data_IF_653081209927
#
_entry.id   IF_653081209927
#
_cell.length_a   1.000
_cell.length_b   1.000
_cell.length_c   1.000
_cell.angle_alpha   90.00
_cell.angle_beta   90.00
_cell.angle_gamma   90.00
#
_symmetry.space_group_name_H-M   'P 1'
#
loop_
_entity.id
_entity.type
_entity.pdbx_description
1 polymer ?
#
# COMPACT_ATOMS: atom_id res chain seq x y z
N UNK A 1 -10.05 -8.93 -4.09
CA UNK A 1 -10.87 -9.77 -3.29
C UNK A 1 -11.74 -9.27 -2.23
N UNK A 2 -10.65 -8.23 -1.17
CA UNK A 2 -11.50 -7.92 0.06
C UNK A 2 -13.25 -6.82 -0.28
N UNK A 3 -12.60 -6.14 -1.18
CA UNK A 3 -13.49 -4.73 -0.96
C UNK A 3 -15.15 -5.09 -1.49
N UNK A 4 -15.71 -6.45 -2.38
CA UNK A 4 -16.95 -6.49 -2.62
C UNK A 4 -17.36 -7.39 -1.12
N UNK A 5 -16.72 -7.77 0.13
CA UNK A 5 -16.87 -8.56 0.90
C UNK A 5 -16.99 -7.79 2.35
N UNK A 6 -17.12 -6.31 2.31
CA UNK A 6 -17.22 -5.88 3.30
C UNK A 6 -17.84 -6.10 4.83
N UNK A 7 -19.16 -6.84 4.29
CA UNK A 7 -20.25 -7.17 5.26
C UNK A 7 -19.29 -8.78 5.63
N UNK A 8 -18.55 -9.43 4.70
CA UNK A 8 -17.71 -10.86 5.20
C UNK A 8 -16.42 -10.66 6.00
N UNK A 9 -16.11 -9.16 5.53
CA UNK A 9 -15.15 -8.93 6.74
C UNK A 9 -15.24 -8.51 7.74
N UNK A 10 -16.56 -7.54 8.20
CA UNK A 10 -17.57 -7.30 9.08
C UNK A 10 -17.66 -8.84 10.38
N UNK A 11 -18.38 -9.37 9.60
CA UNK A 11 -18.64 -11.11 9.87
C UNK A 11 -17.51 -11.68 10.27
N UNK A 12 -16.83 -11.79 9.51
CA UNK A 12 -15.50 -12.91 10.28
C UNK A 12 -14.82 -12.15 11.11
N UNK A 13 -14.40 -10.78 11.31
CA UNK A 13 -14.17 -10.21 12.48
C UNK A 13 -15.02 -10.55 13.40
N UNK A 14 -16.13 -10.50 13.77
CA UNK A 14 -16.99 -10.31 14.67
C UNK A 14 -16.98 -12.35 15.08
N UNK A 15 -17.07 -12.78 14.26
CA UNK A 15 -16.54 -14.54 14.58
C UNK A 15 -15.15 -14.85 14.70
N UNK A 16 -14.28 -13.99 14.62
CA UNK A 16 -12.91 -14.14 15.16
C UNK A 16 -12.92 -13.64 16.86
N UNK A 17 -13.82 -12.41 16.59
CA UNK A 17 -13.92 -11.73 18.64
C UNK A 17 -14.32 -13.27 19.14
N UNK A 18 -16.22 -13.48 18.74
CA UNK A 18 -16.60 -14.52 19.41
C UNK A 18 -15.83 -15.49 20.19
N UNK A 19 -14.95 -16.47 18.59
CA UNK A 19 -14.08 -17.51 19.18
C UNK A 19 -13.28 -17.19 20.01
N UNK A 20 -12.89 -16.19 20.17
CA UNK A 20 -11.49 -15.54 21.00
C UNK A 20 -11.96 -15.73 22.52
N UNK A 21 -12.89 -14.29 22.65
CA UNK A 21 -13.58 -14.24 23.96
C UNK A 21 -14.49 -16.33 24.62
N UNK A 22 -14.76 -17.05 23.77
CA UNK A 22 -15.33 -18.17 23.48
C UNK A 22 -13.82 -18.95 24.01
N UNK A 23 -12.84 -19.61 23.65
CA UNK A 23 -11.57 -19.95 23.84
C UNK A 23 -11.05 -19.72 25.36
N UNK A 24 -11.07 -17.89 25.56
CA UNK A 24 -10.67 -17.39 26.87
C UNK A 24 -11.61 -17.97 27.97
N UNK A 25 -12.60 -17.78 27.84
CA UNK A 25 -13.99 -18.73 28.91
C UNK A 25 -13.38 -20.04 29.12
N UNK A 26 -13.28 -21.11 27.92
CA UNK A 26 -12.97 -22.12 28.22
C UNK A 26 -11.22 -22.71 28.99
N UNK A 27 -10.39 -21.67 28.51
CA UNK A 27 -8.91 -21.65 29.18
C UNK A 27 -8.62 -20.39 29.82
N UNK A 28 -8.89 -19.82 31.21
CA UNK A 28 -8.99 -18.96 32.32
C UNK A 28 -7.50 -18.69 32.00
N UNK A 29 -6.57 -19.97 32.67
CA UNK A 29 -5.26 -19.76 32.98
C UNK A 29 -4.20 -19.09 31.82
N UNK A 30 -4.86 -19.90 30.45
CA UNK A 30 -4.03 -19.22 29.54
C UNK A 30 -3.77 -17.56 29.09
N UNK A 31 -2.50 -17.06 28.99
CA UNK A 31 -2.04 -15.75 28.57
C UNK A 31 -2.73 -15.14 26.96
N UNK A 32 -4.15 -14.28 27.11
CA UNK A 32 -4.53 -14.13 25.65
C UNK A 32 -4.28 -12.81 25.10
N UNK A 33 -2.95 -12.22 25.88
CA UNK A 33 -2.12 -10.49 25.58
C UNK A 33 -2.59 -10.41 24.40
N UNK A 34 -1.84 -11.54 23.34
CA UNK A 34 -1.44 -11.70 21.90
C UNK A 34 -2.66 -11.26 21.04
N UNK A 35 -3.50 -12.55 21.24
CA UNK A 35 -4.75 -12.30 20.34
C UNK A 35 -6.01 -10.74 21.07
N UNK A 36 -5.65 -10.16 22.14
CA UNK A 36 -6.27 -9.01 22.67
C UNK A 36 -5.58 -7.85 21.65
N UNK A 37 -4.23 -7.96 21.18
CA UNK A 37 -3.49 -7.37 20.56
C UNK A 37 -4.10 -7.17 19.06
N UNK A 38 -3.91 -8.44 18.26
CA UNK A 38 -4.32 -8.98 17.21
C UNK A 38 -6.57 -8.48 17.01
N UNK A 39 -7.15 -8.52 17.52
CA UNK A 39 -8.28 -7.73 17.92
C UNK A 39 -8.68 -6.09 18.15
N UNK A 40 -7.21 -5.86 18.33
CA UNK A 40 -7.35 -4.44 18.65
C UNK A 40 -6.63 -4.02 17.67
N UNK A 41 -5.51 -4.22 16.93
CA UNK A 41 -5.30 -4.15 15.40
C UNK A 41 -5.86 -4.34 14.47
N UNK A 42 -6.85 -5.30 14.52
CA UNK A 42 -7.98 -5.35 13.39
C UNK A 42 -8.91 -4.36 13.83
N UNK A 43 -9.42 -4.53 14.76
CA UNK A 43 -10.36 -2.76 14.82
C UNK A 43 -9.75 -1.44 14.71
N UNK A 44 -8.51 -1.33 14.43
CA UNK A 44 -8.33 0.27 14.15
C UNK A 44 -7.57 -0.16 12.75
N UNK A 45 -7.46 -1.14 12.24
CA UNK A 45 -7.20 -1.28 10.96
C UNK A 45 -9.09 -1.38 10.16
N UNK A 46 -9.59 -1.87 10.24
CA UNK A 46 -11.03 -1.84 9.97
C UNK A 46 -12.08 -0.43 10.15
N UNK A 47 -11.74 0.66 11.41
CA UNK A 47 -12.01 1.45 11.60
C UNK A 47 -11.00 2.18 10.40
N UNK A 48 -10.06 2.68 10.12
CA UNK A 48 -9.29 3.44 9.35
C UNK A 48 -9.73 2.89 8.35
N UNK A 49 -10.12 1.98 7.67
CA UNK A 49 -10.21 1.84 6.14
C UNK A 49 -11.64 2.12 6.28
N UNK A 50 -12.67 1.75 7.26
CA UNK A 50 -14.16 1.79 6.99
C UNK A 50 -14.83 2.82 7.10
N UNK A 51 -13.87 4.30 7.43
CA UNK A 51 -14.11 5.50 7.57
C UNK A 51 -15.10 6.06 6.33
N UNK A 52 -14.81 4.96 5.23
CA UNK A 52 -15.58 5.21 4.03
C UNK A 52 -15.85 4.03 3.43
N UNK A 53 -16.88 3.41 4.21
CA UNK A 53 -17.56 2.25 3.23
C UNK A 53 -18.59 2.18 2.39
N UNK A 54 -19.02 3.30 1.63
CA UNK A 54 -19.36 3.85 0.72
C UNK A 54 -18.92 4.25 -0.33
N UNK A 55 -17.52 4.16 -0.72
CA UNK A 55 -16.70 4.77 -1.61
C UNK A 55 -15.91 4.21 -2.65
N UNK A 56 -16.69 3.89 -3.90
CA UNK A 56 -15.56 2.29 -4.64
C UNK A 56 -14.28 3.08 -4.73
N UNK A 57 -13.32 2.81 -4.30
CA UNK A 57 -12.08 3.00 -5.09
C UNK A 57 -12.25 2.86 -6.45
N UNK A 58 -11.85 3.83 -7.26
CA UNK A 58 -11.93 4.30 -8.83
C UNK A 58 -11.51 3.38 -9.35
N UNK A 59 -11.59 1.64 -9.17
CA UNK A 59 -11.48 0.60 -10.43
C UNK A 59 -12.10 1.26 -11.50
N UNK A 60 -11.72 0.56 -12.52
CA UNK A 60 -12.11 0.66 -13.83
C UNK A 60 -13.65 0.22 -13.68
N UNK A 61 -14.31 1.41 -13.74
CA UNK A 61 -16.16 1.66 -14.12
C UNK A 61 -16.40 1.90 -15.48
N UNK A 62 -16.61 0.34 -15.76
CA UNK A 62 -17.40 0.43 -17.31
C UNK A 62 -18.26 1.62 -17.54
N UNK A 63 -19.15 2.37 -16.69
CA UNK A 63 -20.22 3.71 -16.41
C UNK A 63 -19.23 5.13 -16.52
N UNK A 64 -18.05 4.86 -16.26
CA UNK A 64 -17.04 6.39 -16.11
C UNK A 64 -16.38 6.33 -17.48
N UNK A 65 -15.88 4.90 -17.46
CA UNK A 65 -14.46 4.71 -18.34
C UNK A 65 -15.30 3.76 -19.88
N UNK A 66 -16.74 4.05 -20.21
CA UNK A 66 -17.06 3.37 -21.22
C UNK A 66 -16.84 3.76 -22.67
N UNK A 67 -16.24 5.03 -22.68
CA UNK A 67 -15.77 5.47 -23.89
C UNK A 67 -14.16 5.29 -24.13
N UNK A 68 -13.92 3.90 -25.04
CA UNK A 68 -12.55 4.30 -25.56
C UNK A 68 -12.34 5.18 -26.18
N UNK A 69 -12.66 6.33 -26.38
CA UNK A 69 -12.42 7.37 -27.30
C UNK A 69 -12.22 8.65 -26.31
N UNK A 70 -12.53 8.56 -24.54
CA UNK A 70 -12.12 9.46 -23.64
C UNK A 70 -10.63 9.38 -22.92
N UNK A 71 -9.98 7.62 -23.27
CA UNK A 71 -8.72 7.21 -23.35
C UNK A 71 -8.38 8.07 -24.23
N UNK A 72 -7.45 9.04 -23.89
CA UNK A 72 -6.25 9.67 -24.15
C UNK A 72 -5.59 8.85 -24.97
N UNK A 73 -5.38 8.26 -26.54
CA UNK A 73 -4.49 7.72 -26.81
C UNK A 73 -3.29 8.16 -26.56
N UNK A 74 -2.36 7.83 -25.41
CA UNK A 74 -0.99 7.74 -25.07
C UNK A 74 -0.43 7.50 -26.48
N UNK A 75 0.29 8.41 -27.22
CA UNK A 75 1.31 7.96 -28.64
C UNK A 75 2.34 7.23 -27.73
N UNK A 76 2.00 6.03 -28.44
CA UNK A 76 3.18 4.90 -27.95
C UNK A 76 4.76 5.57 -28.67
N UNK A 77 5.30 5.66 -27.80
CA UNK A 77 6.63 6.09 -27.62
C UNK A 77 7.78 5.23 -28.43
N UNK A 78 7.12 3.80 -28.18
CA UNK A 78 7.69 2.84 -29.14
C UNK A 78 7.16 1.84 -30.30
N UNK A 79 6.28 1.97 -31.17
CA UNK A 79 5.64 1.40 -32.06
C UNK A 79 5.38 -0.17 -31.76
N UNK A 80 6.51 -0.59 -31.22
CA UNK A 80 6.86 -2.20 -31.14
C UNK A 80 6.59 -2.83 -29.95
N UNK A 81 6.92 -2.26 -28.75
CA UNK A 81 7.05 -2.81 -27.26
C UNK A 81 5.56 -2.40 -26.64
N UNK A 82 5.18 -3.92 -26.24
CA UNK A 82 3.95 -3.29 -25.02
C UNK A 82 4.49 -3.69 -23.73
N UNK A 83 4.60 -2.68 -22.98
CA UNK A 83 5.05 -3.16 -21.68
C UNK A 83 3.92 -3.29 -21.18
N UNK A 84 4.10 -4.11 -20.02
CA UNK A 84 2.71 -4.58 -19.12
C UNK A 84 3.42 -4.70 -17.57
N UNK A 85 2.64 -4.08 -16.45
CA UNK A 85 3.11 -3.94 -15.26
C UNK A 85 2.90 -6.03 -14.63
N UNK A 86 4.45 -6.03 -14.67
CA UNK A 86 4.23 -8.05 -14.05
C UNK A 86 4.24 -8.19 -12.78
N UNK A 87 5.11 -7.08 -12.13
CA UNK A 87 5.63 -7.63 -10.84
C UNK A 87 5.46 -5.76 -9.97
N UNK A 88 4.93 -6.26 -8.66
CA UNK A 88 4.94 -4.97 -7.98
C UNK A 88 5.55 -5.53 -6.10
N UNK A 89 6.73 -4.66 -6.34
CA UNK A 89 6.97 -4.83 -4.43
C UNK A 89 6.63 -3.83 -3.47
N UNK A 90 5.99 -4.10 -2.26
CA UNK A 90 5.35 -2.96 -1.74
C UNK A 90 5.84 -2.97 0.12
N UNK A 91 6.72 -2.09 0.05
CA UNK A 91 7.49 -2.09 1.51
C UNK A 91 7.02 -0.96 1.93
N UNK A 92 6.58 -0.84 3.59
CA UNK A 92 6.95 -0.10 4.09
C UNK A 92 7.58 0.42 5.80
N UNK A 93 8.43 1.48 6.35
CA UNK A 93 8.67 1.36 7.43
C UNK A 93 8.78 2.84 8.10
N UNK A 94 7.13 3.17 8.90
CA UNK A 94 6.97 4.19 9.25
C UNK A 94 7.08 3.34 10.94
N UNK A 95 7.27 4.37 11.79
CA UNK A 95 7.48 4.05 13.51
C UNK A 95 5.97 4.16 13.68
N UNK A 96 5.12 4.96 13.06
CA UNK A 96 3.44 4.86 13.82
C UNK A 96 2.57 4.31 12.78
N UNK A 97 2.44 3.38 11.95
CA UNK A 97 1.16 3.02 11.41
C UNK A 97 -0.02 1.77 11.28
N UNK A 98 -0.86 2.52 10.56
CA UNK A 98 -2.11 1.86 11.28
C UNK A 98 -1.71 0.40 10.25
N UNK A 99 -1.91 -0.92 10.90
CA UNK A 99 -1.63 -2.04 10.64
C UNK A 99 -2.53 -3.09 10.90
N UNK A 100 -2.99 -4.67 10.17
CA UNK A 100 -2.91 -5.45 11.23
C UNK A 100 -2.06 -6.70 10.72
N UNK A 101 -1.02 -7.53 11.52
CA UNK A 101 -0.42 -8.12 11.40
C UNK A 101 1.16 -7.53 10.82
N UNK A 102 1.18 -7.51 9.28
CA UNK A 102 2.45 -7.37 8.83
C UNK A 102 1.98 -6.53 7.75
N UNK A 103 0.21 -6.46 7.55
CA UNK A 103 0.27 -5.34 6.11
C UNK A 103 -0.45 -3.92 7.04
N UNK A 104 0.06 -3.07 6.24
CA UNK A 104 0.04 -1.74 6.70
C UNK A 104 -1.66 -1.05 5.82
N UNK A 105 -2.03 -0.31 6.38
CA UNK A 105 -3.17 0.66 5.46
C UNK A 105 -2.99 1.01 4.26
N UNK A 106 -1.51 1.29 4.23
CA UNK A 106 -1.11 2.32 2.74
C UNK A 106 -0.64 1.23 1.83
N UNK A 107 -0.08 0.35 2.45
CA UNK A 107 0.22 -1.34 1.12
C UNK A 107 -1.35 -1.78 1.09
N UNK A 108 -1.83 -2.03 1.64
CA UNK A 108 -3.28 -2.86 1.85
C UNK A 108 -4.07 -1.52 0.45
N UNK A 109 -4.35 -0.10 0.51
CA UNK A 109 -4.75 0.66 -0.21
C UNK A 109 -3.50 0.16 -1.58
N UNK A 110 -2.82 0.47 -1.76
CA UNK A 110 -2.17 0.09 -2.94
C UNK A 110 -2.22 -1.13 -3.59
N UNK A 111 -2.14 -2.51 -2.49
CA UNK A 111 -2.33 -4.07 -3.21
C UNK A 111 -3.84 -3.38 -3.29
N UNK A 112 -5.16 -3.07 -3.61
CA UNK A 112 -6.16 -3.09 -3.77
C UNK A 112 -6.15 -1.89 -5.73
N UNK A 113 -5.25 -1.23 -5.40
CA UNK A 113 -5.43 -0.45 -7.03
C UNK A 113 -4.55 -1.43 -7.59
N UNK A 114 -3.76 -2.06 -7.30
CA UNK A 114 -3.03 -3.25 -8.46
C UNK A 114 -3.65 -4.31 -8.17
N UNK A 115 -4.74 -4.42 -7.82
CA UNK A 115 -5.93 -5.15 -8.22
C UNK A 115 -6.59 -5.22 -9.12
N UNK A 116 -6.88 -5.87 -10.83
CA UNK A 116 -7.96 -5.53 -11.32
C UNK A 116 -8.47 -6.28 -11.73
N UNK A 117 -10.06 -6.38 -11.43
CA UNK A 117 -10.89 -7.70 -11.36
C UNK A 117 -11.76 -7.29 -12.79
N UNK A 118 -12.14 -8.38 -13.65
CA UNK A 118 -12.97 -8.04 -14.53
C UNK A 118 -14.58 -7.73 -14.06
N UNK A 119 -15.01 -6.96 -14.14
CA UNK A 119 -15.77 -6.35 -13.72
C UNK A 119 -16.66 -5.46 -14.42
N UNK A 120 -18.16 -6.09 -14.82
CA UNK A 120 -18.80 -5.15 -15.87
C UNK A 120 -19.20 -6.63 -17.10
N UNK A 121 -19.47 -6.51 -18.14
CA UNK A 121 -20.38 -6.77 -19.33
C UNK A 121 -19.80 -8.02 -19.73
N UNK A 122 -18.63 -8.57 -19.42
CA UNK A 122 -17.82 -9.90 -19.29
C UNK A 122 -18.16 -11.04 -18.39
N UNK A 123 -18.53 -10.59 -17.25
CA UNK A 123 -19.85 -12.19 -16.68
C UNK A 123 -21.07 -11.85 -16.75
N UNK A 124 -21.46 -10.77 -17.44
CA UNK A 124 -23.39 -11.13 -18.45
C UNK A 124 -22.69 -11.96 -19.23
N UNK A 125 -21.69 -11.70 -20.33
CA UNK A 125 -21.37 -12.11 -21.30
C UNK A 125 -21.10 -13.80 -21.33
N UNK A 126 -20.22 -13.95 -20.06
CA UNK A 126 -20.37 -15.35 -19.82
C UNK A 126 -21.34 -15.90 -18.99
N UNK A 127 -22.09 -15.64 -18.99
CA UNK A 127 -23.64 -16.11 -18.21
C UNK A 127 -24.38 -16.32 -19.11
N UNK A 128 -24.69 -15.47 -20.42
CA UNK A 128 -25.00 -15.84 -21.91
C UNK A 128 -24.53 -16.92 -22.56
N UNK A 129 -23.51 -16.89 -22.39
CA UNK A 129 -22.91 -18.23 -22.80
C UNK A 129 -23.11 -19.64 -22.56
N UNK A 130 -22.78 -19.13 -20.76
CA UNK A 130 -23.48 -21.21 -20.30
C UNK A 130 -24.74 -21.08 -20.16
N UNK A 131 -26.10 -20.05 -20.10
CA UNK A 131 -27.39 -20.12 -20.10
C UNK A 131 -28.00 -20.94 -21.17
N UNK A 132 -27.24 -20.85 -22.41
CA UNK A 132 -27.69 -21.36 -23.72
C UNK A 132 -26.80 -23.27 -24.03
N UNK A 133 -26.16 -23.52 -22.57
CA UNK A 133 -26.17 -25.05 -22.66
C UNK A 133 -27.14 -26.03 -21.94
N UNK A 134 -27.79 -26.84 -22.14
CA UNK A 134 -29.17 -27.52 -21.55
C UNK A 134 -28.54 -28.07 -19.46
N UNK A 135 -30.45 -27.95 -19.40
CA UNK A 135 -30.23 -28.11 -17.96
C UNK A 135 -29.81 -29.61 -17.97
N UNK A 136 -29.03 -29.88 -16.38
CA UNK A 136 -28.97 -31.37 -15.96
C UNK A 136 -28.94 -31.48 -15.00
N UNK A 137 -30.17 -31.96 -14.28
CA UNK A 137 -30.37 -32.38 -12.83
C UNK A 137 -29.62 -32.86 -12.15
N UNK A 138 -29.13 -32.29 -10.65
CA UNK A 138 -28.78 -33.44 -9.91
C UNK A 138 -28.56 -32.75 -8.36
N UNK A 139 -29.10 -33.17 -7.48
CA UNK A 139 -29.49 -32.87 -6.20
C UNK A 139 -28.53 -33.80 -5.43
N UNK A 140 -27.39 -33.16 -4.72
CA UNK A 140 -26.81 -34.36 -3.74
C UNK A 140 -25.75 -33.40 -2.90
N UNK A 141 -26.30 -33.27 -1.49
CA UNK A 141 -25.16 -32.66 -0.14
C UNK A 141 -23.59 -32.91 0.30
N UNK A 142 -22.83 -31.90 0.45
CA UNK A 142 -21.47 -31.96 1.03
C UNK A 142 -21.02 -31.09 0.58
N UNK A 143 -20.02 -30.54 0.98
CA UNK A 143 -19.05 -30.79 2.41
C UNK A 143 -17.71 -30.68 1.86
N UNK A 144 -17.23 -30.19 1.10
CA UNK A 144 -15.70 -29.71 0.71
C UNK A 144 -15.66 -28.59 0.08
N UNK A 145 -15.32 -27.26 1.28
CA UNK A 145 -14.88 -25.86 0.68
C UNK A 145 -13.58 -26.23 -0.08
N UNK A 146 -13.36 -26.93 -1.20
CA UNK A 146 -12.26 -26.96 -2.28
C UNK A 146 -12.62 -25.55 -3.20
N UNK A 147 -11.08 -25.61 -3.37
CA UNK A 147 -10.32 -24.21 -3.95
C UNK A 147 -10.72 -24.11 -5.46
N UNK A 148 -11.98 -24.17 -5.98
CA UNK A 148 -12.34 -24.04 -7.62
C UNK A 148 -12.90 -22.82 -8.04
N UNK A 149 -12.48 -21.48 -7.05
CA UNK A 149 -12.49 -20.05 -7.86
C UNK A 149 -11.87 -19.82 -8.71
N UNK A 150 -10.30 -20.38 -9.01
CA UNK A 150 -9.34 -19.59 -9.74
C UNK A 150 -9.71 -20.28 -11.56
N UNK A 151 -10.62 -20.88 -11.79
CA UNK A 151 -10.64 -21.62 -13.03
C UNK A 151 -11.36 -21.63 -14.04
N UNK A 152 -12.50 -20.73 -13.52
CA UNK A 152 -13.93 -20.21 -14.39
C UNK A 152 -13.79 -18.91 -14.53
N UNK A 153 -13.02 -17.80 -14.90
CA UNK A 153 -12.77 -16.68 -15.44
C UNK A 153 -11.44 -16.36 -16.14
N UNK A 154 -10.53 -17.39 -16.98
CA UNK A 154 -9.14 -17.26 -17.56
C UNK A 154 -10.14 -16.99 -19.12
N UNK A 155 -10.61 -15.83 -19.10
CA UNK A 155 -10.74 -15.13 -20.56
C UNK A 155 -9.07 -14.79 -21.15
N UNK A 156 -8.41 -15.58 -21.69
CA UNK A 156 -7.61 -15.14 -22.04
C UNK A 156 -6.68 -13.96 -22.97
N UNK A 157 -7.84 -13.17 -23.13
CA UNK A 157 -8.11 -11.51 -23.55
C UNK A 157 -7.69 -10.34 -22.59
N UNK A 158 -7.82 -10.99 -21.40
CA UNK A 158 -7.36 -9.94 -20.57
C UNK A 158 -6.53 -9.65 -19.80
N UNK A 159 -5.93 -8.88 -19.55
CA UNK A 159 -4.84 -8.42 -18.86
C UNK A 159 -4.48 -9.11 -17.71
N UNK A 160 -3.23 -10.24 -17.25
CA UNK A 160 -3.07 -10.99 -15.77
C UNK A 160 -2.46 -9.53 -15.09
N UNK A 161 -3.03 -9.76 -13.63
CA UNK A 161 -2.57 -9.08 -12.57
C UNK A 161 -1.74 -9.14 -12.28
N UNK A 162 -0.53 -7.96 -11.81
CA UNK A 162 0.72 -7.85 -11.68
C UNK A 162 0.52 -9.14 -10.32
N UNK A 163 1.91 -9.79 -9.92
CA UNK A 163 2.37 -10.28 -9.08
C UNK A 163 2.68 -9.36 -8.12
N UNK A 164 2.51 -9.59 -6.67
CA UNK A 164 2.69 -8.19 -5.93
C UNK A 164 3.21 -9.21 -4.63
N UNK A 165 4.52 -8.74 -4.23
CA UNK A 165 5.31 -9.09 -2.74
C UNK A 165 5.47 -8.03 -1.60
N UNK A 166 4.68 -8.52 -0.72
CA UNK A 166 4.56 -7.24 0.48
C UNK A 166 6.00 -7.85 1.31
N UNK A 167 6.91 -6.69 1.68
CA UNK A 167 7.34 -6.78 2.88
C UNK A 167 7.56 -6.15 3.73
N UNK A 168 7.03 -6.49 5.08
CA UNK A 168 7.11 -5.20 6.11
C UNK A 168 8.15 -5.67 6.91
N UNK A 169 8.71 -3.92 6.70
CA UNK A 169 10.04 -3.35 7.60
C UNK A 169 11.03 -4.33 6.98
N UNK A 170 11.13 -4.08 5.89
CA UNK A 170 12.90 -4.86 5.24
C UNK A 170 13.92 -4.30 5.64
N UNK A 171 15.26 -4.92 6.21
CA UNK A 171 16.70 -4.17 5.99
C UNK A 171 16.31 -3.94 4.14
N UNK A 172 17.39 -3.08 4.00
CA UNK A 172 17.63 -2.42 2.75
C UNK A 172 18.25 -3.73 2.17
N UNK A 173 19.36 -4.77 2.62
CA UNK A 173 19.79 -5.65 1.52
C UNK A 173 18.80 -6.63 1.58
N UNK A 174 17.80 -6.80 2.25
CA UNK A 174 16.95 -7.92 2.15
C UNK A 174 15.76 -7.32 0.57
N UNK A 175 15.65 -6.05 0.94
CA UNK A 175 14.70 -5.80 0.45
C UNK A 175 15.61 -5.32 -1.40
N UNK A 176 16.42 -5.38 -1.09
CA UNK A 176 17.86 -5.13 -2.68
C UNK A 176 17.83 -6.74 -3.04
N UNK A 177 18.11 -7.91 -2.32
CA UNK A 177 17.78 -9.10 -2.34
C UNK A 177 16.84 -9.66 -3.33
N UNK A 178 15.91 -9.16 -2.88
CA UNK A 178 14.42 -9.78 -3.49
C UNK A 178 13.93 -8.91 -4.49
N UNK A 179 14.32 -7.66 -4.97
CA UNK A 179 14.44 -6.98 -5.93
C UNK A 179 15.50 -7.64 -6.96
N UNK A 180 16.51 -8.08 -6.77
CA UNK A 180 17.52 -8.49 -7.42
C UNK A 180 16.92 -9.85 -8.13
N UNK A 181 16.32 -10.47 -6.98
CA UNK A 181 15.58 -12.21 -7.70
C UNK A 181 14.62 -11.87 -8.83
N UNK A 182 13.63 -10.63 -8.42
CA UNK A 182 12.65 -10.56 -9.04
C UNK A 182 13.16 -9.84 -10.37
N UNK A 183 14.34 -9.36 -10.25
CA UNK A 183 14.84 -9.06 -11.53
C UNK A 183 15.22 -9.93 -12.40
N UNK A 184 15.79 -11.32 -11.89
CA UNK A 184 16.24 -12.32 -12.59
C UNK A 184 15.20 -12.95 -13.72
N UNK A 185 14.05 -12.70 -12.95
CA UNK A 185 12.64 -13.64 -13.65
C UNK A 185 11.92 -12.51 -14.43
N UNK A 186 12.16 -11.29 -14.11
CA UNK A 186 11.69 -10.11 -15.16
C UNK A 186 11.59 -10.21 -17.33
N UNK A 187 10.80 -10.19 -17.77
CA UNK A 187 11.06 -9.80 -19.15
C UNK A 187 11.34 -8.81 -19.45
N UNK A 188 12.08 -8.24 -20.51
CA UNK A 188 12.47 -6.97 -20.72
C UNK A 188 11.19 -6.16 -21.35
N UNK A 189 9.93 -6.60 -21.49
CA UNK A 189 8.55 -5.99 -21.53
C UNK A 189 7.86 -5.97 -19.95
N UNK A 190 8.38 -6.34 -18.92
CA UNK A 190 7.81 -6.10 -18.16
C UNK A 190 7.85 -4.93 -17.73
N UNK A 191 7.28 -3.82 -16.67
CA UNK A 191 7.61 -2.84 -15.84
C UNK A 191 7.38 -3.91 -14.17
N UNK A 192 8.34 -2.88 -13.67
CA UNK A 192 8.50 -3.44 -11.83
C UNK A 192 7.87 -2.32 -11.19
N UNK A 193 6.99 -2.31 -10.53
CA UNK A 193 6.63 -1.71 -9.68
C UNK A 193 7.05 -1.58 -8.47
N UNK A 194 7.54 -0.63 -7.50
CA UNK A 194 8.50 -0.28 -6.23
C UNK A 194 7.54 0.79 -5.71
N UNK A 195 7.06 0.51 -4.55
CA UNK A 195 6.47 1.17 -3.65
C UNK A 195 7.07 0.97 -2.54
N UNK A 196 7.39 2.28 -1.50
CA UNK A 196 8.63 2.63 -0.50
C UNK A 196 7.63 3.20 0.30
N UNK A 197 6.72 3.31 1.48
CA UNK A 197 6.61 4.05 2.60
C UNK A 197 7.56 4.24 3.42
N UNK A 198 8.34 5.21 3.67
CA UNK A 198 9.10 4.99 4.77
C UNK A 198 9.54 6.64 5.39
N UNK A 199 10.24 7.38 6.46
CA UNK A 199 10.66 8.41 6.81
C UNK A 199 12.15 8.40 6.11
N UNK A 200 12.26 9.79 6.13
CA UNK A 200 13.20 10.19 5.77
C UNK A 200 14.44 10.81 6.88
N UNK A 201 14.41 10.70 7.63
CA UNK A 201 15.15 11.12 9.07
C UNK A 201 15.37 9.91 10.11
N UNK A 202 16.63 9.73 9.97
CA UNK A 202 17.03 8.80 11.15
C UNK A 202 17.60 10.04 12.18
N UNK A 203 16.62 9.81 13.54
CA UNK A 203 17.47 10.52 14.87
C UNK A 203 17.12 11.92 15.20
N UNK A 204 16.48 12.79 14.43
CA UNK A 204 16.21 13.84 15.20
C UNK A 204 15.35 14.27 16.96
N UNK A 205 14.50 13.10 16.43
CA UNK A 205 13.11 12.92 18.16
C UNK A 205 13.54 12.06 19.09
N UNK A 206 15.05 11.22 19.24
CA UNK A 206 15.42 10.35 20.53
C UNK A 206 15.85 11.88 21.35
N UNK A 207 16.17 12.69 20.83
CA UNK A 207 16.47 13.83 21.83
C UNK A 207 15.61 14.78 22.67
N UNK A 208 14.84 15.07 21.83
CA UNK A 208 13.66 15.98 22.12
C UNK A 208 12.13 15.29 23.55
N UNK A 209 12.24 14.12 23.57
CA UNK A 209 11.22 13.64 24.79
C UNK A 209 12.19 13.02 25.70
N UNK A 210 12.99 13.19 26.12
CA UNK A 210 14.29 12.72 27.32
C UNK A 210 14.52 14.15 28.10
N UNK A 211 13.63 14.91 27.69
CA UNK A 211 13.89 16.35 28.94
C UNK A 211 12.57 16.84 29.23
N UNK A 212 11.20 16.38 29.47
CA UNK A 212 10.10 16.42 30.38
C UNK A 212 9.28 15.37 31.11
N UNK A 213 10.49 14.98 32.09
CA UNK A 213 9.83 14.40 33.35
C UNK A 213 11.49 14.08 34.26
N UNK A 214 11.06 14.97 35.06
CA UNK A 214 11.83 14.02 36.37
C UNK A 214 13.24 14.36 37.03
N UNK A 215 13.79 15.12 37.87
CA UNK A 215 14.83 15.57 38.73
C UNK A 215 14.47 14.49 39.41
N UNK A 216 16.33 13.69 39.68
CA UNK A 216 16.80 13.77 41.14
C UNK A 216 17.90 12.66 40.99
N UNK A 217 19.21 13.27 40.77
CA UNK A 217 20.39 11.98 41.83
C UNK A 217 20.77 10.90 41.09
N UNK A 218 22.17 11.44 40.78
CA UNK A 218 23.60 10.63 40.79
C UNK A 218 23.65 8.83 40.75
N UNK A 219 24.81 8.52 39.60
CA UNK A 219 25.82 7.83 39.77
C UNK A 219 26.61 8.18 38.57
N UNK A 220 27.85 8.19 38.49
CA UNK A 220 29.09 8.34 37.65
C UNK A 220 30.12 7.16 36.97
N UNK A 221 30.96 7.13 36.00
CA UNK A 221 31.65 6.73 35.57
C UNK A 221 31.07 5.70 34.30
N UNK A 222 31.64 5.85 33.30
CA UNK A 222 32.89 5.92 32.98
C UNK A 222 32.89 6.71 31.55
N UNK A 223 33.39 7.74 30.67
CA UNK A 223 34.02 8.67 29.82
C UNK A 223 34.79 8.00 28.80
N UNK A 224 34.29 7.67 27.61
CA UNK A 224 35.47 7.42 26.44
C UNK A 224 34.87 8.42 25.77
N UNK A 225 35.98 9.78 25.62
CA UNK A 225 36.22 11.25 25.43
C UNK A 225 36.71 10.70 24.06
N UNK A 226 36.23 11.85 22.78
CA UNK A 226 37.10 11.81 21.78
C UNK A 226 36.45 11.72 20.51
N UNK A 227 36.46 12.42 19.41
CA UNK A 227 36.73 13.54 18.32
C UNK A 227 35.79 14.39 18.37
N UNK A 228 35.82 15.90 18.89
CA UNK A 228 35.62 16.86 18.27
C UNK A 228 36.18 16.62 16.42
N UNK A 229 34.80 16.45 15.78
CA UNK A 229 34.47 16.97 13.99
C UNK A 229 34.46 18.14 14.12
N UNK A 230 34.82 19.01 13.08
CA UNK A 230 34.34 20.30 12.82
C UNK A 230 33.20 20.65 11.72
N UNK A 231 32.24 20.87 12.18
CA UNK A 231 30.69 21.46 11.08
C UNK A 231 30.89 20.58 9.82
N UNK A 232 30.23 19.04 9.70
CA UNK A 232 29.81 18.71 8.89
C UNK A 232 28.70 19.62 8.45
N UNK A 233 29.22 20.26 7.46
CA UNK A 233 27.64 20.45 6.69
C UNK A 233 26.88 19.76 6.57
N UNK A 234 25.72 20.01 7.13
CA UNK A 234 24.15 18.77 7.46
C UNK A 234 23.83 18.82 5.63
N UNK A 235 24.34 18.14 5.25
CA UNK A 235 23.68 17.66 4.03
C UNK A 235 22.18 17.18 4.35
N UNK A 236 21.19 17.41 3.45
CA UNK A 236 20.10 16.81 3.94
C UNK A 236 19.93 15.54 3.52
N UNK A 237 20.03 14.79 4.72
CA UNK A 237 19.64 13.20 4.91
C UNK A 237 18.69 12.39 3.60
N UNK A 238 19.70 12.31 2.28
CA UNK A 238 19.00 12.10 0.99
C UNK A 238 18.73 10.50 1.08
N UNK A 239 18.12 10.05 2.11
CA UNK A 239 17.85 8.19 1.87
C UNK A 239 16.37 8.21 2.78
N UNK A 240 15.90 7.33 2.49
CA UNK A 240 15.02 6.90 3.42
C UNK A 240 15.69 5.49 4.55
N UNK A 241 15.17 6.11 5.83
CA UNK A 241 15.49 4.80 6.95
C UNK A 241 14.64 3.87 7.27
N UNK A 242 14.96 2.74 6.63
CA UNK A 242 14.21 1.35 6.97
C UNK A 242 14.38 0.80 8.64
N UNK A 243 14.83 2.08 9.51
CA UNK A 243 14.75 1.39 10.78
C UNK A 243 15.83 0.31 11.21
N UNK A 244 16.02 0.60 12.30
CA UNK A 244 17.41 -0.24 12.90
C UNK A 244 16.87 -1.85 13.44
N UNK A 245 18.04 -2.32 12.59
CA UNK A 245 17.53 -4.16 12.59
C UNK A 245 19.07 -4.81 12.68
N UNK A 246 19.45 -5.71 12.88
CA UNK A 246 20.62 -6.60 13.35
C UNK A 246 21.79 -5.83 14.14
N UNK A 247 23.01 -5.87 13.87
CA UNK A 247 24.12 -5.63 14.51
C UNK A 247 24.50 -3.71 15.04
N UNK A 248 23.54 -2.96 14.70
CA UNK A 248 23.52 -1.72 14.56
C UNK A 248 24.27 -0.82 13.61
N UNK A 249 24.53 -1.50 11.89
CA UNK A 249 24.54 -0.77 10.69
C UNK A 249 23.69 -0.04 10.54
N UNK A 250 23.98 1.08 9.42
CA UNK A 250 23.12 2.28 8.94
C UNK A 250 22.05 1.34 8.23
N UNK A 251 20.47 1.37 7.92
CA UNK A 251 19.92 0.48 7.40
C UNK A 251 18.97 1.71 6.50
N UNK A 252 19.71 2.61 5.60
CA UNK A 252 19.32 3.86 4.78
C UNK A 252 19.24 3.04 3.69
N UNK A 253 18.60 3.63 2.81
CA UNK A 253 18.19 3.26 1.58
C UNK A 253 18.38 4.20 0.48
N UNK A 254 19.41 4.59 -0.39
CA UNK A 254 19.64 5.48 -0.85
C UNK A 254 19.58 6.04 -2.16
N UNK A 255 18.96 7.16 -3.28
CA UNK A 255 18.56 6.61 -4.46
C UNK A 255 19.00 5.97 -4.99
N UNK A 256 20.27 5.76 -5.11
CA UNK A 256 21.99 5.27 -5.49
C UNK A 256 21.51 3.57 -5.45
N UNK A 257 20.96 3.16 -4.96
CA UNK A 257 21.09 1.71 -4.61
C UNK A 257 19.62 1.17 -5.01
N UNK A 258 18.96 1.88 -6.18
CA UNK A 258 17.88 1.63 -6.40
C UNK A 258 18.00 1.90 -8.32
N UNK A 259 19.39 2.61 -8.38
CA UNK A 259 19.96 2.61 -10.05
C UNK A 259 20.09 1.39 -10.99
N UNK A 260 20.72 0.41 -9.71
CA UNK A 260 20.72 -1.23 -10.47
C UNK A 260 19.39 -1.74 -11.10
N UNK A 261 18.86 -1.63 -10.64
CA UNK A 261 17.16 -2.03 -11.19
C UNK A 261 16.28 -1.14 -12.37
N UNK A 262 16.97 0.14 -12.71
CA UNK A 262 16.73 0.54 -14.07
C UNK A 262 16.76 0.04 -15.08
N UNK A 263 17.40 -1.35 -14.71
CA UNK A 263 18.02 -2.01 -16.14
C UNK A 263 16.66 -2.85 -16.95
N UNK A 264 15.17 -2.37 -15.96
CA UNK A 264 13.95 -2.59 -16.54
C UNK A 264 13.41 -1.64 -16.23
N UNK A 265 12.20 -1.56 -17.05
CA UNK A 265 11.18 -0.64 -17.40
C UNK A 265 10.75 -0.58 -15.66
N UNK A 266 11.00 0.14 -14.76
CA UNK A 266 10.95 0.90 -13.15
C UNK A 266 10.17 1.47 -13.60
N UNK A 267 8.58 1.45 -12.04
CA UNK A 267 7.77 2.47 -11.70
C UNK A 267 8.34 2.82 -10.33
N UNK A 268 8.81 3.44 -9.86
CA UNK A 268 8.97 4.40 -8.62
C UNK A 268 7.83 5.32 -7.84
N UNK A 269 6.98 4.28 -6.86
CA UNK A 269 6.43 4.92 -5.96
C UNK A 269 7.19 5.75 -4.39
N UNK A 270 7.47 6.79 -4.18
CA UNK A 270 8.28 6.93 -2.89
C UNK A 270 6.92 8.38 -2.11
N UNK A 271 6.50 7.10 -0.81
CA UNK A 271 5.86 7.80 0.24
C UNK A 271 6.68 8.11 1.07
N UNK A 272 7.00 9.12 0.73
CA UNK A 272 8.69 10.00 2.15
C UNK A 272 8.56 11.10 2.16
N UNK A 273 8.43 11.86 3.39
CA UNK A 273 8.91 13.40 3.14
C UNK A 273 10.31 13.80 2.79
N UNK A 274 11.15 12.70 2.15
CA UNK A 274 12.07 12.89 1.84
C UNK A 274 12.24 12.09 0.24
N UNK A 275 11.04 11.82 -0.29
CA UNK A 275 10.76 11.07 -1.65
C UNK A 275 11.75 12.28 -2.90
N UNK A 276 11.71 13.44 -2.58
CA UNK A 276 12.32 14.26 -3.40
C UNK A 276 13.96 14.20 -3.75
N UNK A 277 14.38 13.39 -2.99
CA UNK A 277 15.86 12.85 -2.92
C UNK A 277 16.29 11.94 -4.18
N UNK A 278 14.84 11.22 -4.43
CA UNK A 278 15.07 9.97 -5.28
C UNK A 278 14.64 10.63 -7.24
N UNK A 279 14.63 11.78 -7.23
CA UNK A 279 14.64 12.27 -8.71
C UNK A 279 16.33 11.85 -9.03
N UNK A 280 17.12 12.21 -8.44
CA UNK A 280 18.42 11.80 -9.11
C UNK A 280 18.68 10.50 -9.87
N UNK A 281 17.35 9.78 -9.26
CA UNK A 281 17.85 8.66 -10.01
C UNK A 281 16.80 8.91 -11.98
N UNK A 282 16.71 10.35 -11.95
CA UNK A 282 16.71 10.38 -13.50
C UNK A 282 17.61 11.33 -13.83
N UNK A 283 17.91 10.67 -14.76
CA UNK A 283 19.30 11.11 -15.71
C UNK A 283 20.48 9.95 -15.56
N UNK A 284 20.33 9.54 -14.27
CA UNK A 284 20.67 8.31 -13.78
C UNK A 284 20.71 6.76 -14.32
N UNK A 285 19.65 6.64 -14.85
CA UNK A 285 18.82 5.29 -15.75
C UNK A 285 20.25 4.85 -15.66
N UNK A 286 20.29 2.96 -16.36
CA UNK A 286 21.01 2.12 -16.27
C UNK A 286 20.38 1.20 -17.79
N UNK A 287 19.99 1.67 -18.33
CA UNK A 287 18.96 1.19 -19.46
C UNK A 287 17.93 1.60 -19.73
N UNK A 288 16.84 1.44 -19.21
CA UNK A 288 15.40 1.51 -19.22
C UNK A 288 15.12 3.08 -18.28
N UNK A 289 14.33 3.80 -19.15
CA UNK A 289 13.21 5.26 -18.13
C UNK A 289 12.44 4.73 -16.73
N UNK A 290 12.77 5.58 -16.04
CA UNK A 290 12.07 5.04 -14.74
C UNK A 290 11.05 6.04 -14.51
N UNK A 291 9.39 5.81 -14.14
CA UNK A 291 8.76 6.21 -14.24
C UNK A 291 8.20 6.73 -12.20
N UNK A 292 8.54 8.00 -11.89
CA UNK A 292 8.85 8.46 -10.56
C UNK A 292 7.13 9.03 -9.87
N UNK A 293 6.89 8.66 -9.05
CA UNK A 293 5.90 9.41 -8.39
C UNK A 293 6.05 9.21 -6.63
N UNK A 294 6.28 10.37 -6.51
CA UNK A 294 7.52 11.14 -5.41
C UNK A 294 6.32 12.12 -4.52
N UNK A 295 6.07 11.75 -3.10
CA UNK A 295 5.13 12.54 -2.11
C UNK A 295 5.25 14.13 -1.81
N UNK A 296 4.20 14.66 -2.08
CA UNK A 296 4.54 16.27 -1.84
C UNK A 296 5.24 16.73 -0.90
N UNK A 297 6.04 17.94 -1.11
CA UNK A 297 6.36 18.35 0.11
C UNK A 297 5.76 19.40 0.92
N UNK A 298 4.50 19.24 0.80
CA UNK A 298 3.62 20.21 1.63
C UNK A 298 3.14 19.70 2.33
N UNK A 299 2.90 19.86 3.41
CA UNK A 299 1.78 19.88 4.34
C UNK A 299 0.58 20.15 4.32
N UNK A 300 -0.75 19.84 4.26
CA UNK A 300 -2.10 20.27 3.84
C UNK A 300 -2.22 21.59 4.65
N UNK A 301 -2.90 22.37 3.74
CA UNK A 301 -2.81 23.80 3.70
C UNK A 301 -3.60 24.41 4.94
N UNK A 302 -4.69 23.26 5.53
CA UNK A 302 -5.59 23.63 6.69
C UNK A 302 -5.18 23.60 8.16
N UNK A 303 -5.31 24.48 9.06
CA UNK A 303 -4.47 24.44 10.42
C UNK A 303 -5.99 24.38 10.77
N UNK A 304 -6.14 23.16 11.44
CA UNK A 304 -7.57 23.00 12.29
C UNK A 304 -8.18 21.62 12.01
N UNK A 305 -7.92 20.91 11.37
CA UNK A 305 -8.28 19.83 10.34
C UNK A 305 -6.97 18.28 11.03
N UNK A 306 -7.35 18.13 12.49
CA UNK A 306 -6.26 17.31 13.32
C UNK A 306 -6.14 16.22 12.23
N UNK A 307 -5.15 15.57 12.10
CA UNK A 307 -4.57 14.85 11.00
C UNK A 307 -5.39 13.16 11.32
N UNK A 308 -6.51 13.34 11.45
CA UNK A 308 -7.35 12.03 11.78
C UNK A 308 -6.81 11.26 10.96
N UNK A 309 -6.34 11.61 9.82
CA UNK A 309 -6.24 10.72 8.68
C UNK A 309 -5.65 9.11 9.34
N UNK A 310 -5.76 8.55 9.40
CA UNK A 310 -5.20 7.14 9.46
C UNK A 310 -4.55 6.87 7.99
N UNK A 311 -3.15 6.60 8.29
CA UNK A 311 -2.50 6.63 7.17
C UNK A 311 -1.63 7.57 6.17
N UNK A 312 -1.29 7.22 4.80
CA UNK A 312 -0.80 8.43 4.39
C UNK A 312 -1.64 8.83 3.46
N UNK A 313 -1.85 10.29 3.29
CA UNK A 313 -2.68 11.31 2.31
C UNK A 313 -1.95 10.83 1.17
N UNK A 314 -0.98 11.09 0.96
CA UNK A 314 -0.01 10.97 -0.19
C UNK A 314 -0.79 9.61 -1.31
N UNK A 315 -0.49 7.98 -0.29
CA UNK A 315 -1.39 6.83 -0.87
C UNK A 315 -2.44 7.04 -1.17
N UNK A 316 -3.29 7.61 -0.24
CA UNK A 316 -4.89 7.85 0.01
C UNK A 316 -5.34 8.85 -1.54
N UNK A 317 -4.48 9.20 -1.78
CA UNK A 317 -4.49 10.56 -2.99
C UNK A 317 -4.53 9.25 -4.34
N UNK A 318 -3.69 8.03 -4.08
CA UNK A 318 -3.36 7.30 -5.65
C UNK A 318 -4.44 6.64 -5.74
N UNK A 319 -5.01 6.06 -4.47
CA UNK A 319 -5.93 5.34 -4.44
C UNK A 319 -7.52 4.94 -4.23
N UNK A 320 -7.76 6.40 -3.95
CA UNK A 320 -9.17 6.70 -3.58
C UNK A 320 -9.04 8.42 -3.44
N UNK A 321 -8.59 9.45 -4.48
CA UNK A 321 -8.50 11.04 -5.05
C UNK A 321 -9.86 11.38 -4.33
N UNK A 322 -11.16 11.01 -4.95
CA UNK A 322 -12.17 11.25 -4.39
C UNK A 322 -12.37 11.81 -2.99
N UNK A 323 -11.92 10.62 -2.46
CA UNK A 323 -11.97 10.14 -0.75
C UNK A 323 -10.99 11.16 -0.39
N UNK A 324 -9.78 11.23 -0.69
CA UNK A 324 -8.70 11.57 0.07
C UNK A 324 -8.82 13.69 -0.35
N UNK A 325 -9.52 13.86 -1.63
CA UNK A 325 -10.32 15.61 -1.63
C UNK A 325 -11.25 15.46 -0.60
N UNK A 326 -12.35 15.02 -0.38
CA UNK A 326 -13.07 15.18 0.57
C UNK A 326 -12.47 15.70 2.04
N UNK A 327 -11.37 14.38 2.32
CA UNK A 327 -10.80 13.94 4.06
C UNK A 327 -10.50 15.74 3.83
N UNK A 328 -9.21 16.02 2.75
CA UNK A 328 -8.18 17.16 2.92
C UNK A 328 -9.09 18.41 2.70
N UNK A 329 -10.72 18.35 2.16
CA UNK A 329 -11.78 19.45 2.20
C UNK A 329 -12.36 19.90 3.55
N UNK A 330 -12.17 18.98 4.58
CA UNK A 330 -12.75 18.56 5.82
C UNK A 330 -14.47 18.35 5.87
N UNK A 331 -14.56 17.51 4.32
CA UNK A 331 -16.00 17.37 4.15
C UNK A 331 -16.58 15.68 4.94
N UNK A 332 -17.20 15.59 5.44
CA UNK A 332 -17.33 14.28 6.62
C UNK A 332 -18.29 13.46 5.29
N UNK A 333 -18.47 12.58 5.33
CA UNK A 333 -19.58 11.47 4.71
C UNK A 333 -20.91 11.16 4.46
N UNK A 334 -21.25 11.85 5.89
CA UNK A 334 -22.59 12.04 6.04
C UNK A 334 -23.39 12.99 4.74
N UNK A 335 -22.46 13.05 3.38
CA UNK A 335 -23.40 13.23 2.36
C UNK A 335 -23.71 12.02 1.55
N UNK A 336 -24.82 12.58 1.11
CA UNK A 336 -25.27 11.16 0.73
C UNK A 336 -24.74 10.66 -0.76
N UNK A 337 -24.70 9.54 -0.77
CA UNK A 337 -23.89 8.96 -1.55
C UNK A 337 -24.15 9.36 -3.14
N UNK A 338 -25.42 9.52 -3.27
CA UNK A 338 -25.95 10.52 -4.55
C UNK A 338 -25.25 11.49 -4.84
N UNK A 339 -24.89 12.40 -4.25
CA UNK A 339 -24.51 13.85 -4.19
C UNK A 339 -22.92 13.56 -5.15
N UNK A 340 -21.92 12.45 -4.87
CA UNK A 340 -20.31 12.14 -4.77
C UNK A 340 -20.32 11.77 -6.35
N UNK A 341 -21.44 10.97 -6.97
CA UNK A 341 -21.52 10.43 -8.29
C UNK A 341 -21.76 11.65 -8.85
N UNK A 342 -22.99 12.73 -8.58
CA UNK A 342 -22.87 13.85 -9.51
C UNK A 342 -21.37 14.78 -9.45
N UNK A 343 -20.61 14.87 -8.14
CA UNK A 343 -19.45 15.64 -8.12
C UNK A 343 -18.05 14.87 -9.23
N UNK A 344 -17.89 13.33 -9.01
CA UNK A 344 -17.06 12.33 -10.01
C UNK A 344 -17.05 12.90 -11.02
N UNK A 345 -18.60 13.55 -11.74
CA UNK A 345 -18.74 13.90 -13.28
C UNK A 345 -18.10 15.39 -13.57
N UNK A 346 -17.86 16.37 -12.62
CA UNK A 346 -17.39 17.44 -12.89
C UNK A 346 -16.15 17.69 -12.68
N UNK A 347 -15.35 16.57 -11.80
CA UNK A 347 -13.81 16.34 -11.92
C UNK A 347 -13.01 16.12 -13.11
N UNK A 348 -13.51 15.33 -13.70
CA UNK A 348 -13.11 14.32 -15.01
C UNK A 348 -13.93 15.67 -16.20
N UNK A 349 -14.65 16.61 -16.48
CA UNK A 349 -14.74 17.47 -17.32
C UNK A 349 -13.68 18.55 -18.01
#
# INVERSE_FOLDING_TARGET
MLMRRAEAVDHLAGRLRALVEETKAAYPKTNFKEWKQVLQELGRFLKADGAYKGSRSLRYDNLFDSYPSNLVSIARFHSKRVLKLKEAVLTSYRRSEVKFTELTLDTYRMLQCLEWEPTGSYQIAAKELTENGTVSDQSGPSGLIDIQLSTEISDGSLPSNPQKAIIYHPTVSHLLAVLATICEELSQDSILLIYISASGCAEQNMASQKYASSSSSHATAASSFSIDKPNSHNSPDNHLWLGPRGSGGPNNLYPEDLIPFTRYPLFLVIDSENSHAFKVIHNAEKGEPAALLLSPRISSAMPGVESTGHGSQFTYFLTAPMQAFCQLAGITSDIDTKNMKESSALLLG
#
